data_IF_774124684872
#
_entry.id   IF_774124684872
#
_cell.length_a   1.000
_cell.length_b   1.000
_cell.length_c   1.000
_cell.angle_alpha   90.00
_cell.angle_beta   90.00
_cell.angle_gamma   90.00
#
_symmetry.space_group_name_H-M   'P 1'
#
loop_
_entity.id
_entity.type
_entity.pdbx_description
1 polymer ?
#
# COMPACT_ATOMS: atom_id res chain seq x y z
N UNK A 1 7.30 -6.07 -8.11
CA UNK A 1 7.04 -5.74 -6.57
C UNK A 1 8.26 -6.48 -5.48
N UNK A 2 8.90 -6.24 -4.93
CA UNK A 2 9.71 -6.99 -3.66
C UNK A 2 9.19 -6.70 -2.27
N UNK A 3 9.01 -7.92 -1.83
CA UNK A 3 8.16 -8.28 -0.66
C UNK A 3 9.32 -8.24 0.88
N UNK A 4 9.13 -7.99 2.06
CA UNK A 4 9.68 -8.27 2.62
C UNK A 4 8.96 -9.54 3.78
N UNK A 5 9.70 -10.46 4.18
CA UNK A 5 8.80 -10.65 5.54
C UNK A 5 7.41 -10.04 6.53
N UNK A 6 6.50 -10.76 6.44
CA UNK A 6 5.33 -10.32 6.94
C UNK A 6 5.42 -9.95 8.47
N UNK A 7 4.56 -9.32 9.09
CA UNK A 7 4.15 -9.19 10.12
C UNK A 7 2.63 -9.75 10.38
N UNK A 8 2.20 -10.85 11.06
CA UNK A 8 0.69 -11.27 11.07
C UNK A 8 0.50 -11.84 12.66
N UNK A 9 -1.07 -11.30 12.87
CA UNK A 9 -1.79 -11.46 13.74
C UNK A 9 -2.96 -11.78 13.37
N UNK A 10 -3.23 -13.35 14.12
CA UNK A 10 -3.92 -14.14 13.61
C UNK A 10 -5.31 -13.99 15.29
N UNK A 11 -6.17 -14.21 14.68
CA UNK A 11 -7.52 -14.31 15.50
C UNK A 11 -8.99 -14.76 15.21
N UNK A 12 -8.31 -16.46 15.22
CA UNK A 12 -9.83 -17.47 14.75
C UNK A 12 -9.49 -17.50 13.23
N UNK A 13 -10.29 -16.72 12.47
CA UNK A 13 -10.62 -17.04 11.17
C UNK A 13 -10.64 -15.57 10.53
N UNK A 14 -9.65 -14.80 11.29
CA UNK A 14 -9.39 -13.34 11.11
C UNK A 14 -7.56 -13.08 10.92
N UNK A 15 -7.19 -12.60 9.99
CA UNK A 15 -5.39 -11.88 10.42
C UNK A 15 -5.44 -11.02 9.71
N UNK A 16 -4.81 -10.03 10.01
CA UNK A 16 -4.11 -8.97 9.28
C UNK A 16 -2.47 -8.93 9.15
N UNK A 17 -2.04 -8.52 7.90
CA UNK A 17 -0.87 -8.52 8.11
C UNK A 17 -0.05 -7.66 7.25
N UNK A 18 0.86 -7.18 7.67
CA UNK A 18 1.79 -5.94 7.36
C UNK A 18 3.13 -6.25 6.82
N UNK A 19 3.19 -6.23 5.69
CA UNK A 19 4.09 -6.45 4.87
C UNK A 19 5.13 -5.11 4.21
N UNK A 20 6.14 -4.95 4.35
CA UNK A 20 6.94 -4.25 3.62
C UNK A 20 7.39 -4.41 2.01
N UNK A 21 6.97 -3.37 1.28
CA UNK A 21 7.37 -3.61 0.07
C UNK A 21 7.93 -2.43 -0.86
N UNK A 22 8.23 -2.73 -2.13
CA UNK A 22 8.98 -1.62 -3.20
C UNK A 22 8.56 -2.17 -4.41
N UNK A 23 7.83 -1.05 -5.08
CA UNK A 23 6.87 -1.37 -6.23
C UNK A 23 8.27 -1.00 -7.43
N UNK A 24 8.35 -1.35 -8.56
CA UNK A 24 9.15 -1.44 -9.52
C UNK A 24 8.70 -1.03 -10.59
N UNK A 25 8.34 0.18 -10.92
CA UNK A 25 7.75 0.51 -12.38
C UNK A 25 9.06 0.81 -13.68
N UNK A 26 9.05 0.11 -14.87
CA UNK A 26 9.32 1.28 -15.84
C UNK A 26 8.48 1.99 -16.58
N UNK A 27 9.07 2.96 -17.49
CA UNK A 27 8.51 3.82 -17.74
C UNK A 27 9.79 5.07 -19.08
N UNK A 28 8.85 5.56 -19.85
CA UNK A 28 9.57 6.46 -20.75
C UNK A 28 9.40 7.89 -20.68
N UNK A 29 10.30 8.88 -19.83
CA UNK A 29 9.69 10.17 -19.77
C UNK A 29 10.58 10.93 -21.05
N UNK A 30 9.66 11.72 -21.75
CA UNK A 30 10.49 12.30 -23.11
C UNK A 30 10.88 11.52 -23.71
N UNK A 31 11.42 10.11 -23.86
CA UNK A 31 12.21 9.22 -25.08
C UNK A 31 13.47 9.00 -23.85
N UNK A 32 13.30 9.37 -22.77
CA UNK A 32 14.25 8.83 -22.12
C UNK A 32 14.00 7.48 -21.42
N UNK A 33 14.77 6.09 -21.07
CA UNK A 33 13.80 5.28 -20.61
C UNK A 33 14.45 5.26 -18.82
N UNK A 34 13.54 4.74 -17.76
CA UNK A 34 13.46 5.27 -16.32
C UNK A 34 12.74 4.45 -15.89
N UNK A 35 13.35 4.40 -14.76
CA UNK A 35 12.37 3.25 -13.47
C UNK A 35 12.26 4.27 -12.19
N UNK A 36 10.74 3.48 -12.12
CA UNK A 36 10.39 4.49 -10.56
C UNK A 36 10.74 2.81 -9.57
N UNK A 37 11.11 3.97 -8.72
CA UNK A 37 11.22 3.04 -7.09
C UNK A 37 10.16 3.55 -6.01
N UNK A 38 9.26 2.79 -5.85
CA UNK A 38 8.45 3.17 -5.18
C UNK A 38 8.27 1.99 -3.51
N UNK A 39 8.67 3.02 -2.12
CA UNK A 39 8.27 2.21 -1.25
C UNK A 39 7.46 2.20 -0.10
N UNK A 40 7.02 1.17 -0.11
CA UNK A 40 5.49 1.43 0.90
C UNK A 40 5.48 -0.05 1.97
N UNK A 41 4.15 0.16 3.00
CA UNK A 41 3.72 -1.23 3.50
C UNK A 41 2.54 -1.75 2.76
N UNK A 42 2.42 -2.95 2.58
CA UNK A 42 0.78 -3.63 2.07
C UNK A 42 0.82 -3.97 3.55
N UNK A 43 -0.55 -3.71 3.66
CA UNK A 43 -1.92 -3.71 4.88
C UNK A 43 -3.04 -4.41 4.75
N UNK A 44 -2.97 -5.50 5.23
CA UNK A 44 -4.06 -7.01 4.71
C UNK A 44 -4.87 -7.00 6.07
N UNK A 45 -6.07 -7.01 5.48
CA UNK A 45 -6.98 -8.05 6.24
C UNK A 45 -7.24 -9.17 5.26
N UNK A 46 -7.26 -10.59 5.99
CA UNK A 46 -7.12 -12.14 5.59
C UNK A 46 -8.18 -12.32 6.38
N UNK A 47 -9.21 -13.39 5.72
CA UNK A 47 -9.97 -13.94 6.80
C UNK A 47 -10.00 -15.74 5.33
N UNK A 48 -10.26 -16.53 6.79
CA UNK A 48 -10.40 -18.07 6.18
C UNK A 48 -12.44 -18.40 6.08
N UNK A 49 -12.70 -18.87 4.18
CA UNK A 49 -13.74 -18.86 3.94
C UNK A 49 -13.35 -20.34 3.84
N UNK A 50 -14.57 -21.10 4.24
CA UNK A 50 -14.49 -22.97 3.88
C UNK A 50 -13.33 -23.33 3.54
N UNK A 51 -12.60 -23.30 4.95
CA UNK A 51 -10.86 -23.64 5.00
C UNK A 51 -9.82 -22.84 4.29
N UNK A 52 -10.04 -21.61 3.43
CA UNK A 52 -9.36 -21.43 2.59
C UNK A 52 -9.13 -19.70 3.01
N UNK A 53 -7.97 -19.56 3.29
CA UNK A 53 -7.31 -18.09 3.83
C UNK A 53 -7.70 -17.20 2.25
N UNK A 54 -7.86 -15.88 2.52
CA UNK A 54 -8.13 -15.22 1.32
C UNK A 54 -7.95 -13.37 2.04
N UNK A 55 -7.29 -12.74 1.18
CA UNK A 55 -7.60 -11.01 1.28
C UNK A 55 -8.83 -10.38 1.36
N UNK A 56 -9.31 -10.43 2.32
CA UNK A 56 -10.27 -9.28 1.95
C UNK A 56 -10.81 -8.03 1.95
N UNK A 57 -8.62 -7.50 2.12
CA UNK A 57 -9.09 -6.04 1.73
C UNK A 57 -7.61 -5.89 1.64
N UNK A 58 -7.18 -4.86 0.97
CA UNK A 58 -5.37 -4.71 0.83
C UNK A 58 -5.52 -3.20 0.58
N UNK A 59 -4.50 -2.74 1.36
CA UNK A 59 -4.35 -1.39 1.32
C UNK A 59 -2.83 -0.87 1.23
N UNK A 60 -2.46 0.35 0.98
CA UNK A 60 -0.88 0.51 0.73
C UNK A 60 -0.58 1.84 1.55
N UNK A 61 0.69 1.64 2.52
CA UNK A 61 0.84 2.70 3.36
C UNK A 61 2.22 3.40 2.60
N UNK A 62 2.33 4.38 1.74
CA UNK A 62 3.14 4.70 1.21
C UNK A 62 4.17 5.59 1.92
N UNK A 63 5.22 5.64 1.59
CA UNK A 63 6.75 6.08 2.73
C UNK A 63 7.50 7.14 1.80
N UNK A 64 7.88 6.87 0.76
CA UNK A 64 8.90 7.84 -0.27
C UNK A 64 9.14 7.05 -1.66
N UNK A 65 9.36 7.76 -2.58
CA UNK A 65 9.62 7.22 -3.94
C UNK A 65 11.07 7.82 -4.75
N UNK A 66 11.35 7.63 -6.10
CA UNK A 66 12.03 8.11 -6.57
C UNK A 66 11.94 7.70 -7.82
N UNK A 67 12.19 8.62 -8.63
CA UNK A 67 12.08 8.17 -10.44
C UNK A 67 13.51 8.48 -10.70
N UNK A 68 14.41 7.61 -11.66
CA UNK A 68 15.76 7.38 -11.85
C UNK A 68 15.57 7.34 -13.68
N UNK A 69 16.63 7.86 -14.16
CA UNK A 69 16.93 7.40 -15.67
C UNK A 69 17.50 5.88 -15.30
N UNK A 70 17.80 5.21 -16.51
CA UNK A 70 18.09 4.01 -16.64
C UNK A 70 19.19 3.93 -16.47
N UNK A 71 20.07 4.66 -17.42
CA UNK A 71 21.39 5.20 -18.20
C UNK A 71 21.60 6.86 -16.92
N UNK A 72 22.61 6.44 -15.95
CA UNK A 72 22.84 7.08 -15.08
C UNK A 72 23.57 8.46 -15.92
N UNK A 73 23.75 8.93 -16.93
CA UNK A 73 24.51 9.18 -17.68
C UNK A 73 23.19 10.44 -18.23
N UNK A 74 21.68 9.84 -18.17
CA UNK A 74 20.49 10.88 -18.95
C UNK A 74 20.18 11.64 -17.82
N UNK A 75 19.32 12.39 -18.28
CA UNK A 75 18.85 13.79 -17.47
C UNK A 75 16.99 13.54 -17.97
N UNK A 76 16.56 13.07 -17.39
CA UNK A 76 14.93 13.01 -17.26
C UNK A 76 14.54 14.21 -17.34
N UNK A 77 13.66 14.77 -18.48
CA UNK A 77 12.70 16.02 -18.79
C UNK A 77 11.56 16.04 -18.00
N UNK A 78 11.67 16.28 -16.64
CA UNK A 78 10.69 16.27 -15.63
C UNK A 78 10.82 17.58 -15.31
N UNK A 79 9.57 18.28 -15.45
CA UNK A 79 9.07 19.69 -15.52
C UNK A 79 8.87 19.88 -14.01
N UNK A 80 9.58 20.93 -13.23
CA UNK A 80 9.78 20.67 -11.79
C UNK A 80 8.31 21.30 -10.88
N UNK A 81 7.67 22.15 -11.77
CA UNK A 81 5.95 22.39 -11.72
C UNK A 81 4.96 21.62 -11.27
N UNK A 82 5.11 20.37 -12.66
CA UNK A 82 4.50 19.52 -12.10
C UNK A 82 4.90 18.25 -11.17
N UNK A 83 5.86 18.19 -10.76
CA UNK A 83 6.33 17.33 -10.08
C UNK A 83 6.22 17.56 -8.73
N UNK A 84 5.71 19.07 -8.26
CA UNK A 84 6.39 19.23 -6.84
C UNK A 84 4.60 18.90 -6.60
N UNK A 85 3.33 19.08 -7.64
CA UNK A 85 2.06 19.37 -7.26
C UNK A 85 1.87 17.75 -6.42
N UNK A 86 2.28 16.46 -6.86
CA UNK A 86 2.14 15.14 -6.09
C UNK A 86 2.55 15.07 -4.64
N UNK A 87 2.17 14.34 -3.74
CA UNK A 87 2.40 14.12 -2.61
C UNK A 87 3.62 13.44 -2.22
N UNK A 88 4.27 13.92 -1.52
CA UNK A 88 5.70 13.02 -1.29
C UNK A 88 6.03 12.11 -1.06
N UNK A 89 5.48 11.39 -0.60
CA UNK A 89 5.19 9.73 -0.35
C UNK A 89 5.13 8.90 -1.39
N UNK A 90 4.45 9.80 -2.14
CA UNK A 90 4.34 8.38 -3.70
C UNK A 90 4.15 9.63 -4.57
N UNK A 91 5.07 10.01 -5.08
CA UNK A 91 5.52 11.27 -6.36
C UNK A 91 5.12 10.71 -7.75
N UNK A 92 7.00 10.31 -7.53
CA UNK A 92 7.08 9.67 -8.63
C UNK A 92 6.54 8.47 -9.07
N UNK A 93 5.42 7.95 -8.30
CA UNK A 93 3.75 6.51 -8.58
C UNK A 93 3.50 7.30 -9.05
N UNK A 94 2.79 8.78 -8.50
CA UNK A 94 1.62 9.41 -9.24
C UNK A 94 2.17 9.80 -10.39
N UNK A 95 3.59 10.41 -10.65
CA UNK A 95 3.81 10.72 -11.74
C UNK A 95 3.53 9.70 -12.84
N UNK A 96 4.38 8.30 -12.27
CA UNK A 96 3.89 7.25 -13.78
C UNK A 96 2.26 6.86 -13.89
N UNK A 97 1.58 7.31 -12.62
CA UNK A 97 0.23 6.90 -12.90
C UNK A 97 0.03 7.73 -13.92
N UNK A 98 0.05 8.63 -13.96
CA UNK A 98 -0.25 10.18 -14.79
C UNK A 98 -0.05 9.72 -16.43
N UNK A 99 1.47 9.46 -16.50
CA UNK A 99 1.93 9.28 -17.62
C UNK A 99 1.49 7.88 -18.34
N UNK A 100 0.89 6.63 -17.45
CA UNK A 100 0.77 5.69 -18.05
C UNK A 100 -0.55 5.17 -18.55
N UNK A 101 -1.41 6.51 -17.39
CA UNK A 101 -3.15 6.08 -17.14
C UNK A 101 -4.04 7.37 -17.19
N UNK A 102 -3.41 8.13 -17.32
CA UNK A 102 -3.91 10.19 -17.22
C UNK A 102 -4.08 10.30 -15.64
N UNK A 103 -3.94 11.71 -15.89
CA UNK A 103 -4.59 12.57 -14.90
C UNK A 103 -5.53 12.61 -13.80
N UNK A 104 -6.99 12.17 -14.36
CA UNK A 104 -7.65 11.18 -14.01
C UNK A 104 -7.62 10.31 -12.71
N UNK A 105 -6.88 9.18 -13.60
CA UNK A 105 -5.82 8.30 -12.41
C UNK A 105 -5.20 8.39 -11.08
N UNK A 106 -5.06 9.29 -11.24
CA UNK A 106 -3.86 9.94 -10.03
C UNK A 106 -4.79 9.86 -8.25
N UNK A 107 -5.09 9.21 -7.68
CA UNK A 107 -5.34 9.08 -6.08
C UNK A 107 -4.42 10.03 -4.99
N UNK A 108 -4.94 10.92 -4.42
CA UNK A 108 -4.72 11.95 -3.30
C UNK A 108 -5.03 11.14 -2.07
N UNK A 109 -5.88 10.32 -2.37
CA UNK A 109 -6.64 10.15 -0.81
C UNK A 109 -5.30 9.26 -0.06
N UNK A 110 -4.66 8.49 -0.90
CA UNK A 110 -4.12 7.57 -0.27
C UNK A 110 -3.16 7.52 1.08
N UNK A 111 -2.78 6.58 2.19
CA UNK A 111 -1.98 6.74 3.35
C UNK A 111 -0.86 7.15 3.23
N UNK A 112 -0.35 7.52 3.44
CA UNK A 112 1.40 8.24 3.46
C UNK A 112 1.85 8.56 4.67
N UNK A 113 3.34 8.74 4.70
CA UNK A 113 4.12 8.96 5.84
C UNK A 113 3.89 10.42 6.12
N UNK A 114 3.17 11.22 4.96
CA UNK A 114 2.94 12.81 5.30
C UNK A 114 1.78 13.06 5.54
N UNK A 115 1.27 12.35 5.69
CA UNK A 115 -0.34 12.42 6.64
C UNK A 115 -0.62 11.55 7.46
N UNK A 116 0.03 11.07 8.89
CA UNK A 116 0.27 10.01 9.40
C UNK A 116 -1.10 9.84 10.16
N UNK A 117 -2.09 10.53 10.13
CA UNK A 117 -3.59 10.65 10.63
C UNK A 117 -4.74 9.54 9.41
N UNK A 118 -3.60 9.06 8.59
CA UNK A 118 -4.11 8.55 7.73
C UNK A 118 -3.88 6.84 7.85
N UNK A 119 -2.49 6.72 8.60
CA UNK A 119 -2.00 5.68 8.89
C UNK A 119 -2.66 5.03 10.12
N UNK A 120 -2.48 5.78 11.15
CA UNK A 120 -3.38 5.88 12.34
C UNK A 120 -5.00 5.08 12.02
N UNK A 121 -5.47 6.02 11.52
CA UNK A 121 -7.16 5.33 11.05
C UNK A 121 -7.10 3.86 10.08
N UNK A 122 -6.76 4.01 9.46
CA UNK A 122 -6.05 2.52 8.65
C UNK A 122 -5.77 1.04 9.85
N UNK A 123 -4.69 1.61 10.96
CA UNK A 123 -4.28 0.67 11.40
C UNK A 123 -5.15 0.66 12.69
N UNK A 124 -6.14 1.54 12.88
CA UNK A 124 -7.17 1.45 13.90
C UNK A 124 -8.47 0.41 13.24
N UNK A 125 -8.93 0.86 11.80
CA UNK A 125 -9.53 0.23 11.85
C UNK A 125 -9.53 -1.73 11.30
N UNK A 126 -8.29 -1.59 11.00
CA UNK A 126 -7.80 -3.24 10.67
C UNK A 126 -7.47 -3.99 12.32
N UNK A 127 -7.46 -3.37 13.22
CA UNK A 127 -7.07 -3.81 14.69
C UNK A 127 -8.52 -4.07 15.08
N UNK A 128 -9.38 -3.01 15.20
CA UNK A 128 -11.40 -3.68 15.28
C UNK A 128 -11.97 -4.71 14.71
N UNK A 129 -11.36 -4.24 13.34
CA UNK A 129 -11.99 -5.54 12.57
C UNK A 129 -11.29 -7.11 12.98
N UNK A 130 -9.72 -6.76 13.23
CA UNK A 130 -9.30 -8.16 13.88
C UNK A 130 -9.80 -9.02 15.18
N UNK A 131 -10.39 -7.72 15.80
CA UNK A 131 -10.90 -8.11 17.58
C UNK A 131 -12.28 -8.79 17.12
N UNK A 132 -13.02 -8.61 16.72
CA UNK A 132 -14.43 -8.97 16.46
C UNK A 132 -14.89 -10.18 16.54
N UNK A 133 -13.38 -11.13 16.00
CA UNK A 133 -14.11 -12.42 15.90
C UNK A 133 -14.20 -12.88 17.09
N UNK A 134 -13.37 -12.60 18.61
CA UNK A 134 -13.33 -12.69 19.61
C UNK A 134 -14.95 -13.16 20.01
N UNK A 135 -15.93 -12.19 19.88
CA UNK A 135 -16.96 -11.83 20.71
C UNK A 135 -17.93 -13.35 19.87
N UNK A 136 -17.64 -14.06 18.84
CA UNK A 136 -18.86 -14.81 18.71
C UNK A 136 -18.77 -16.01 19.39
N UNK A 137 -17.56 -16.67 19.17
CA UNK A 137 -17.10 -17.92 19.69
C UNK A 137 -17.20 -17.66 21.63
N UNK A 138 -17.23 -16.93 22.51
CA UNK A 138 -17.43 -17.08 23.68
C UNK A 138 -18.90 -16.95 23.98
N UNK A 139 -19.70 -16.79 23.00
CA UNK A 139 -21.51 -16.74 23.60
C UNK A 139 -22.06 -18.45 23.41
N UNK A 140 -21.37 -19.57 22.44
CA UNK A 140 -21.63 -20.39 22.02
C UNK A 140 -21.11 -21.90 23.39
N UNK A 141 -20.06 -21.01 24.18
CA UNK A 141 -19.48 -22.09 25.23
C UNK A 141 -19.96 -22.16 27.00
N UNK A 142 -21.20 -20.69 26.65
CA UNK A 142 -21.99 -20.91 28.31
C UNK A 142 -23.87 -21.15 28.24
N UNK A 143 -23.84 -22.14 27.02
CA UNK A 143 -25.20 -22.92 27.24
C UNK A 143 -25.20 -24.33 27.21
N UNK A 144 -24.02 -24.90 27.92
CA UNK A 144 -23.71 -26.24 27.99
C UNK A 144 -23.48 -26.42 29.49
N UNK A 145 -23.68 -26.21 30.33
CA UNK A 145 -23.09 -26.71 32.05
C UNK A 145 -24.40 -26.43 32.61
#
# INVERSE_FOLDING_TARGET
HVLSPPLIHVNGTRATADTGSIIVGRLSVGGVSAFLTSFGRIVERIEKRRDTWRIAQLEVIYQFDYLTADNPADTLPVETQRWTRYRPSYRALSYWVEETQGSGAVRYDLPGVDRPETIDALYNANNAWLAEVAATDRATRTTSG
#
